data_IF_844293866367
#
_entry.id   IF_844293866367
#
_cell.length_a   1.000
_cell.length_b   1.000
_cell.length_c   1.000
_cell.angle_alpha   90.00
_cell.angle_beta   90.00
_cell.angle_gamma   90.00
#
_symmetry.space_group_name_H-M   'P 1'
#
loop_
_entity.id
_entity.type
_entity.pdbx_description
1 polymer ?
#
# COMPACT_ATOMS: atom_id res chain seq x y z
N UNK A 1 2.64 11.94 15.42
CA UNK A 1 3.23 13.44 14.91
C UNK A 1 3.33 12.98 13.33
N UNK A 2 2.28 12.85 12.48
CA UNK A 2 2.90 12.80 10.56
C UNK A 2 2.94 13.27 10.17
N UNK A 3 2.31 14.44 10.23
CA UNK A 3 2.02 15.55 9.27
C UNK A 3 3.21 16.59 10.00
N UNK A 4 3.90 17.49 8.71
CA UNK A 4 4.44 18.33 8.93
C UNK A 4 3.58 19.98 9.83
N UNK A 5 2.21 19.65 9.61
CA UNK A 5 1.28 20.70 10.34
C UNK A 5 0.86 19.76 11.87
N UNK A 6 1.45 18.59 12.36
CA UNK A 6 1.31 18.20 13.23
C UNK A 6 2.41 18.78 14.48
N UNK A 7 3.24 18.87 13.79
CA UNK A 7 4.81 19.92 14.50
C UNK A 7 4.45 20.79 14.84
N UNK A 8 4.70 20.98 16.24
CA UNK A 8 4.94 22.67 16.60
C UNK A 8 5.76 23.45 15.93
N UNK A 9 5.41 25.01 15.71
CA UNK A 9 6.30 25.77 14.72
C UNK A 9 7.99 25.62 14.90
N UNK A 10 8.16 25.49 16.32
CA UNK A 10 9.52 25.11 16.05
C UNK A 10 10.24 23.95 15.92
N UNK A 11 9.22 22.90 15.93
CA UNK A 11 10.15 21.41 15.71
C UNK A 11 9.52 21.17 14.04
N UNK A 12 9.11 21.50 13.59
CA UNK A 12 9.01 21.52 11.98
C UNK A 12 10.04 22.28 11.22
N UNK A 13 10.72 20.68 10.36
CA UNK A 13 11.66 20.75 9.71
C UNK A 13 11.63 22.19 8.97
N UNK A 14 12.72 22.72 8.03
CA UNK A 14 12.62 23.89 7.54
C UNK A 14 11.93 23.73 6.66
N UNK A 15 11.32 25.11 6.11
CA UNK A 15 10.27 25.33 5.04
C UNK A 15 11.18 24.93 3.15
N UNK A 16 12.39 25.63 3.09
CA UNK A 16 13.07 24.96 2.45
C UNK A 16 13.30 23.16 1.87
N UNK A 17 13.71 22.37 2.92
CA UNK A 17 13.39 20.87 2.89
C UNK A 17 12.17 20.39 2.34
N UNK A 18 10.87 21.23 3.15
CA UNK A 18 9.66 20.63 2.94
C UNK A 18 9.51 20.89 1.09
N UNK A 19 9.63 22.68 0.50
CA UNK A 19 10.02 22.69 -0.67
C UNK A 19 10.91 22.20 -1.67
N UNK A 20 12.26 21.59 -1.35
CA UNK A 20 12.59 20.69 -2.21
C UNK A 20 11.93 18.98 -2.54
N UNK A 21 11.54 18.73 -1.47
CA UNK A 21 10.82 17.78 -1.76
C UNK A 21 9.56 17.57 -2.26
N UNK A 22 8.82 18.93 -1.88
CA UNK A 22 7.66 19.05 -3.32
C UNK A 22 7.74 19.08 -4.30
N UNK A 23 8.69 20.08 -4.73
CA UNK A 23 9.66 20.40 -6.08
C UNK A 23 9.98 18.93 -6.31
N UNK A 24 11.09 18.52 -5.82
CA UNK A 24 11.48 16.97 -6.11
C UNK A 24 10.23 16.09 -6.63
N UNK A 25 9.52 15.70 -5.88
CA UNK A 25 7.94 14.93 -6.32
C UNK A 25 7.47 15.65 -7.52
N UNK A 26 7.35 16.85 -7.73
CA UNK A 26 6.39 17.83 -8.67
C UNK A 26 7.65 17.49 -10.07
N UNK A 27 8.82 17.31 -10.06
CA UNK A 27 9.73 17.48 -10.95
C UNK A 27 9.90 15.46 -11.59
N UNK A 28 9.76 14.73 -10.77
CA UNK A 28 9.50 13.24 -10.55
C UNK A 28 7.95 12.87 -11.71
N UNK A 29 7.16 13.49 -10.88
CA UNK A 29 6.02 13.47 -12.03
C UNK A 29 6.01 13.78 -13.44
N UNK A 30 6.72 15.07 -13.45
CA UNK A 30 6.76 15.87 -14.67
C UNK A 30 7.80 14.76 -15.79
N UNK A 31 8.92 14.38 -14.90
CA UNK A 31 9.33 13.75 -16.28
C UNK A 31 9.26 12.74 -16.23
N UNK A 32 8.18 11.71 -15.61
CA UNK A 32 7.27 10.74 -16.17
C UNK A 32 6.73 10.80 -16.76
N UNK A 33 6.14 11.77 -16.72
CA UNK A 33 4.86 12.39 -17.76
C UNK A 33 5.36 12.38 -19.30
N UNK A 34 6.56 12.97 -18.61
CA UNK A 34 7.17 13.15 -20.16
C UNK A 34 7.67 12.08 -21.06
N UNK A 35 7.93 10.99 -20.39
CA UNK A 35 8.77 10.15 -20.89
C UNK A 35 8.26 8.78 -20.45
N UNK A 36 7.23 8.41 -20.09
CA UNK A 36 5.82 6.98 -19.87
C UNK A 36 4.78 6.85 -20.90
N UNK A 37 4.35 6.15 -21.17
CA UNK A 37 2.88 6.12 -21.59
C UNK A 37 1.69 6.89 -21.44
N UNK A 38 0.60 7.38 -22.49
CA UNK A 38 -0.17 7.81 -21.75
C UNK A 38 -1.26 7.41 -20.76
N UNK A 39 -1.19 5.77 -20.25
CA UNK A 39 -2.21 5.41 -19.65
C UNK A 39 -1.23 5.13 -18.02
N UNK A 40 0.22 5.10 -18.17
CA UNK A 40 1.01 5.34 -16.80
C UNK A 40 0.54 6.93 -16.29
N UNK A 41 0.61 7.41 -17.21
CA UNK A 41 0.30 8.83 -17.02
C UNK A 41 -1.20 9.20 -16.37
N UNK A 42 -2.37 8.57 -17.01
CA UNK A 42 -3.61 8.93 -16.57
C UNK A 42 -3.58 7.74 -14.98
N UNK A 43 -2.86 6.75 -14.93
CA UNK A 43 -3.24 6.22 -13.33
C UNK A 43 -2.24 6.88 -12.45
N UNK A 44 -1.06 7.57 -12.86
CA UNK A 44 -0.23 8.67 -11.87
C UNK A 44 -1.42 9.82 -11.64
N UNK A 45 -2.18 10.64 -12.59
CA UNK A 45 -2.84 11.84 -12.40
C UNK A 45 -4.08 11.82 -11.54
N UNK A 46 -4.58 10.58 -11.84
CA UNK A 46 -6.12 9.89 -10.97
C UNK A 46 -5.84 9.71 -9.59
N UNK A 47 -4.32 9.59 -9.18
CA UNK A 47 -4.41 9.04 -7.77
C UNK A 47 -3.60 10.11 -6.90
N UNK A 48 -2.92 11.07 -7.15
CA UNK A 48 -2.44 12.50 -7.31
C UNK A 48 -3.47 13.31 -6.44
N UNK A 49 -4.10 13.78 -6.77
CA UNK A 49 -4.96 14.67 -5.60
C UNK A 49 -5.74 13.64 -4.58
N UNK A 50 -5.82 12.53 -4.80
CA UNK A 50 -6.20 11.76 -3.38
C UNK A 50 -5.22 11.81 -2.41
N UNK A 51 -3.93 11.52 -2.95
CA UNK A 51 -2.80 11.55 -2.21
C UNK A 51 -2.50 12.76 -1.42
N UNK A 52 -2.58 14.02 -2.42
CA UNK A 52 -3.35 15.20 -1.92
C UNK A 52 -3.57 15.80 -0.46
N UNK A 53 -4.80 15.88 -1.01
CA UNK A 53 -5.85 15.92 -0.04
C UNK A 53 -6.18 15.02 1.08
N UNK A 54 -5.42 14.04 0.94
CA UNK A 54 -5.59 12.79 1.97
C UNK A 54 -5.46 13.34 3.46
N UNK A 55 -5.33 14.24 3.70
CA UNK A 55 -4.68 14.83 5.01
C UNK A 55 -5.76 15.85 5.19
N UNK A 56 -6.53 16.47 4.21
CA UNK A 56 -6.84 18.02 4.28
C UNK A 56 -8.33 17.53 4.11
N UNK A 57 -9.09 18.50 5.56
CA UNK A 57 -10.80 18.52 5.03
C UNK A 57 -11.13 18.84 4.28
N UNK A 58 -11.85 18.22 2.98
CA UNK A 58 -11.35 19.17 1.88
C UNK A 58 -13.32 18.48 1.37
N UNK A 59 -13.93 17.54 1.95
CA UNK A 59 -15.07 16.22 1.93
C UNK A 59 -16.31 16.85 2.48
N UNK A 60 -17.22 17.49 1.83
CA UNK A 60 -17.99 18.20 2.99
C UNK A 60 -19.12 16.96 3.62
N UNK A 61 -19.27 16.81 4.48
CA UNK A 61 -20.22 16.02 5.05
C UNK A 61 -21.06 16.63 6.09
N UNK A 62 -22.46 16.57 6.21
CA UNK A 62 -23.44 16.87 6.69
C UNK A 62 -23.64 15.83 7.96
N UNK A 63 -23.88 16.36 9.43
CA UNK A 63 -23.87 15.76 10.81
C UNK A 63 -25.54 16.35 11.29
N UNK A 64 -26.38 15.57 11.74
CA UNK A 64 -27.21 16.34 12.51
C UNK A 64 -27.07 16.95 13.76
N UNK A 65 -25.81 16.62 14.26
CA UNK A 65 -25.29 17.68 15.57
C UNK A 65 -24.49 18.91 15.46
N UNK A 66 -23.43 19.10 13.84
CA UNK A 66 -23.14 20.11 13.91
C UNK A 66 -23.04 20.21 12.45
N UNK A 67 -24.19 20.26 11.84
CA UNK A 67 -24.20 20.69 10.59
C UNK A 67 -23.29 20.31 9.46
N UNK A 68 -23.43 21.16 8.24
CA UNK A 68 -22.14 21.04 7.17
C UNK A 68 -20.78 20.92 7.80
N UNK A 69 -20.06 20.04 8.09
CA UNK A 69 -18.43 20.08 8.30
C UNK A 69 -17.71 19.54 7.20
N UNK A 70 -16.40 19.92 7.15
CA UNK A 70 -14.96 19.30 6.15
C UNK A 70 -14.65 18.25 6.75
N UNK A 71 -14.73 16.88 5.98
CA UNK A 71 -14.49 15.64 6.64
C UNK A 71 -12.87 15.70 5.77
N UNK A 72 -11.81 15.21 6.39
CA UNK A 72 -10.96 14.77 5.30
C UNK A 72 -11.02 13.04 4.62
N UNK A 73 -10.36 12.93 3.49
CA UNK A 73 -11.06 11.45 2.81
C UNK A 73 -10.52 10.94 3.61
N UNK A 74 -9.53 10.74 4.39
CA UNK A 74 -9.36 9.39 5.31
C UNK A 74 -10.27 8.85 5.85
N UNK A 75 -11.01 9.81 6.34
CA UNK A 75 -12.16 9.30 7.81
C UNK A 75 -13.55 8.67 7.00
N UNK A 76 -13.83 8.63 5.51
CA UNK A 76 -14.74 8.42 4.71
C UNK A 76 -14.87 6.86 4.39
N UNK A 77 -13.03 6.56 4.34
CA UNK A 77 -13.13 4.93 3.94
C UNK A 77 -13.10 3.91 4.96
N UNK A 78 -13.14 4.38 6.13
CA UNK A 78 -13.53 3.26 7.47
C UNK A 78 -12.36 2.21 6.99
N UNK A 79 -12.61 1.15 7.25
CA UNK A 79 -12.12 0.02 6.88
C UNK A 79 -11.35 -0.18 5.75
N UNK A 80 -11.63 0.50 4.58
CA UNK A 80 -10.79 0.21 3.21
C UNK A 80 -10.15 1.23 2.97
N UNK A 81 -9.75 2.07 3.98
CA UNK A 81 -8.97 3.34 3.89
C UNK A 81 -7.31 3.12 3.61
N UNK A 82 -6.77 1.34 4.31
CA UNK A 82 -5.24 0.99 3.91
C UNK A 82 -6.03 0.22 2.11
N UNK A 83 -6.60 -0.05 2.68
CA UNK A 83 -6.96 -0.67 0.74
C UNK A 83 -6.98 0.31 -0.41
N UNK A 84 -7.67 1.71 0.25
CA UNK A 84 -7.65 2.46 -1.43
C UNK A 84 -6.16 2.94 -1.25
N UNK A 85 -5.24 3.07 -0.14
CA UNK A 85 -4.19 3.60 -0.12
C UNK A 85 -3.26 3.21 -1.08
N UNK A 86 -3.61 1.22 -1.01
CA UNK A 86 -2.27 0.29 -0.93
C UNK A 86 -1.93 -0.09 -3.17
N UNK A 87 -4.01 0.52 -3.06
CA UNK A 87 -4.35 0.42 -4.58
C UNK A 87 -3.62 1.59 -5.25
N UNK A 88 -3.60 2.91 -4.70
CA UNK A 88 -2.98 4.56 -5.48
C UNK A 88 -1.56 4.09 -5.55
N UNK A 89 -0.97 3.59 -4.11
CA UNK A 89 0.63 3.29 -3.77
C UNK A 89 1.10 2.21 -5.59
N UNK A 90 0.45 1.37 -5.71
CA UNK A 90 0.27 0.25 -6.46
C UNK A 90 0.20 1.10 -8.04
N UNK A 91 -0.81 1.68 -8.39
CA UNK A 91 -0.65 2.69 -9.57
C UNK A 91 0.04 3.12 -9.74
N UNK A 92 1.13 3.84 -8.66
CA UNK A 92 2.89 4.62 -8.97
C UNK A 92 3.46 3.32 -9.38
N UNK A 93 3.72 2.32 -8.50
CA UNK A 93 4.76 1.59 -8.10
C UNK A 93 4.78 0.14 -9.07
N UNK A 94 4.05 -0.46 -9.76
CA UNK A 94 3.36 -2.04 -9.79
C UNK A 94 4.34 -1.51 -11.49
N UNK A 95 4.36 -0.80 -12.48
CA UNK A 95 5.27 -0.98 -13.57
C UNK A 95 6.64 -0.66 -13.58
N UNK A 96 6.96 -0.12 -12.36
CA UNK A 96 8.32 -0.21 -11.94
C UNK A 96 9.07 -1.26 -11.46
N UNK A 97 7.96 -1.67 -10.66
CA UNK A 97 8.60 -3.02 -9.79
C UNK A 97 8.76 -4.47 -10.96
N UNK A 98 7.70 -4.11 -11.35
CA UNK A 98 7.52 -5.17 -12.78
C UNK A 98 8.54 -5.08 -13.67
N UNK A 99 9.38 -3.57 -14.42
CA UNK A 99 10.10 -3.55 -15.31
C UNK A 99 11.69 -3.66 -14.39
N UNK A 100 12.01 -3.77 -13.17
CA UNK A 100 12.89 -4.52 -12.41
C UNK A 100 13.09 -5.97 -12.80
N UNK A 101 11.90 -6.50 -12.66
CA UNK A 101 11.84 -8.04 -13.08
C UNK A 101 11.68 -8.32 -14.37
N UNK A 102 11.08 -7.78 -15.19
CA UNK A 102 11.06 -8.15 -16.78
C UNK A 102 12.61 -7.89 -17.47
N UNK A 103 12.94 -6.91 -16.96
CA UNK A 103 14.53 -6.81 -17.23
C UNK A 103 15.87 -7.73 -17.69
N UNK A 104 15.47 -8.97 -16.63
CA UNK A 104 16.39 -9.92 -16.05
C UNK A 104 16.26 -10.54 -17.02
N UNK A 105 15.73 -10.83 -18.35
CA UNK A 105 15.52 -11.97 -19.22
C UNK A 105 15.00 -11.33 -20.53
N UNK A 106 15.17 -11.98 -21.79
CA UNK A 106 14.11 -11.50 -23.14
C UNK A 106 12.77 -11.92 -22.47
N UNK A 107 12.17 -12.10 -21.64
CA UNK A 107 10.73 -12.12 -21.49
C UNK A 107 10.27 -10.59 -21.65
N UNK A 108 9.78 -9.95 -22.30
CA UNK A 108 8.89 -9.14 -22.64
C UNK A 108 7.38 -9.62 -21.86
N UNK A 109 7.13 -9.20 -20.68
CA UNK A 109 5.87 -8.89 -20.25
C UNK A 109 4.80 -8.35 -20.47
N UNK A 110 5.00 -8.13 -21.97
CA UNK A 110 3.24 -7.54 -22.54
C UNK A 110 2.01 -8.25 -22.73
N UNK A 111 1.95 -9.46 -22.25
CA UNK A 111 0.88 -10.01 -21.57
C UNK A 111 0.16 -9.33 -20.62
N UNK A 112 -1.17 -8.78 -20.84
CA UNK A 112 -2.17 -8.59 -20.19
C UNK A 112 -2.60 -8.90 -18.97
N UNK A 113 -2.47 -10.03 -19.04
CA UNK A 113 -2.94 -11.20 -18.14
C UNK A 113 -1.75 -10.70 -16.57
N UNK A 114 -0.56 -11.01 -17.27
CA UNK A 114 0.48 -11.13 -16.35
C UNK A 114 0.69 -9.60 -15.61
N UNK A 115 0.49 -8.53 -16.39
CA UNK A 115 1.08 -7.32 -15.58
C UNK A 115 -0.70 -6.63 -14.80
N UNK A 116 -1.86 -7.31 -14.69
CA UNK A 116 -3.18 -7.32 -14.17
C UNK A 116 -2.75 -7.97 -13.14
N UNK A 117 -2.25 -9.09 -12.74
CA UNK A 117 -2.10 -9.98 -12.09
C UNK A 117 -0.55 -9.30 -10.80
N UNK A 118 0.04 -8.85 -11.79
CA UNK A 118 1.21 -7.75 -11.35
C UNK A 118 1.02 -7.03 -10.41
N UNK A 119 0.02 -6.06 -10.85
CA UNK A 119 -0.32 -5.39 -10.22
C UNK A 119 -1.09 -5.20 -8.96
N UNK A 120 -2.17 -6.64 -9.05
CA UNK A 120 -2.57 -6.68 -8.03
C UNK A 120 -2.03 -7.57 -6.86
N UNK A 121 -0.79 -8.10 -7.25
CA UNK A 121 -0.04 -8.22 -6.35
C UNK A 121 0.72 -7.27 -5.71
N UNK A 122 1.11 -6.04 -6.46
CA UNK A 122 1.73 -4.70 -6.07
C UNK A 122 0.60 -4.01 -4.78
N UNK A 123 -0.78 -3.88 -5.01
CA UNK A 123 -1.66 -3.69 -4.39
C UNK A 123 -2.02 -4.50 -3.27
N UNK A 124 -1.45 -5.79 -2.96
CA UNK A 124 -1.81 -6.65 -1.86
C UNK A 124 -0.61 -6.39 -1.47
N UNK A 125 0.58 -6.17 -1.40
CA UNK A 125 1.76 -6.23 -0.51
C UNK A 125 2.01 -4.53 -0.29
N UNK A 126 1.23 -3.80 -0.92
CA UNK A 126 1.31 -2.36 -0.64
C UNK A 126 -0.35 -1.89 0.65
N UNK A 127 -1.11 -3.49 0.30
CA UNK A 127 -2.21 -3.19 1.56
C UNK A 127 -1.46 -3.28 3.10
N UNK A 128 -0.71 -4.91 2.78
CA UNK A 128 -0.21 -5.27 4.04
C UNK A 128 1.40 -4.09 4.67
N UNK A 129 1.68 -3.32 3.94
CA UNK A 129 2.49 -2.19 4.55
C UNK A 129 1.28 -1.27 5.28
N UNK A 130 0.77 -1.08 4.17
CA UNK A 130 0.11 0.34 5.11
C UNK A 130 -1.08 0.07 6.26
N UNK A 131 -1.98 -1.20 5.79
CA UNK A 131 -2.34 -1.77 7.07
C UNK A 131 -1.69 -1.96 8.30
N UNK A 132 -0.17 -2.07 8.44
CA UNK A 132 0.49 -2.60 9.51
C UNK A 132 0.87 -1.33 9.38
N UNK A 133 1.02 -0.14 9.42
CA UNK A 133 1.26 1.21 9.67
C UNK A 133 -0.05 1.75 10.35
N UNK A 134 -1.00 1.10 9.85
CA UNK A 134 -2.47 1.50 10.88
C UNK A 134 -2.72 1.27 12.11
N UNK A 135 -2.18 -0.37 11.93
CA UNK A 135 -2.06 -0.89 13.12
C UNK A 135 -1.31 -0.10 14.24
N UNK A 136 0.05 -0.08 14.30
CA UNK A 136 0.81 1.32 14.85
C UNK A 136 -0.18 2.56 15.63
N UNK A 137 -0.81 3.20 14.45
CA UNK A 137 -1.61 4.37 14.59
C UNK A 137 -3.02 3.82 15.35
N UNK A 138 -3.20 2.54 15.75
CA UNK A 138 -4.36 1.59 16.61
C UNK A 138 -4.80 3.33 17.71
N UNK A 139 -3.95 3.03 18.70
CA UNK A 139 -3.81 4.41 19.86
C UNK A 139 -4.37 5.85 19.45
N UNK A 140 -3.66 6.47 18.33
CA UNK A 140 -3.83 7.68 17.88
C UNK A 140 -5.31 7.89 16.69
N UNK A 141 -5.47 6.43 16.11
CA UNK A 141 -6.43 6.57 15.16
C UNK A 141 -8.11 6.81 16.07
N UNK A 142 -7.88 5.67 17.36
CA UNK A 142 -9.07 5.62 18.55
C UNK A 142 -9.43 7.25 19.01
N UNK A 143 -8.24 7.63 19.47
CA UNK A 143 -8.34 8.44 20.14
C UNK A 143 -9.10 9.98 18.83
N UNK A 144 -8.43 9.54 17.63
CA UNK A 144 -9.44 10.47 16.51
C UNK A 144 -11.28 9.63 15.98
N UNK A 145 -11.18 9.09 16.60
CA UNK A 145 -13.12 8.63 16.08
C UNK A 145 -12.92 7.91 15.18
N UNK A 146 -11.75 7.35 14.48
CA UNK A 146 -11.60 6.85 13.10
C UNK A 146 -11.97 4.93 13.19
N UNK A 147 -12.79 4.41 12.46
CA UNK A 147 -13.37 3.24 12.26
C UNK A 147 -12.51 2.37 11.43
N UNK A 148 -10.84 2.66 11.21
CA UNK A 148 -10.22 2.03 10.28
C UNK A 148 -10.20 0.59 10.75
N UNK A 149 -9.91 -0.69 10.01
CA UNK A 149 -9.43 -1.66 9.89
C UNK A 149 -8.88 -2.61 11.06
N UNK A 150 -7.52 -2.26 11.40
CA UNK A 150 -7.06 -2.16 12.96
C UNK A 150 -7.74 -1.76 14.17
N UNK A 151 -8.50 -0.73 13.99
CA UNK A 151 -9.21 -0.57 15.40
C UNK A 151 -10.35 -0.95 15.35
N UNK A 152 -10.92 -2.29 14.50
CA UNK A 152 -12.13 -2.51 14.59
C UNK A 152 -11.91 -3.71 15.17
N UNK A 153 -10.35 -4.88 14.40
CA UNK A 153 -10.28 -5.93 14.80
C UNK A 153 -9.38 -6.26 15.71
N UNK A 154 -8.36 -4.94 16.26
CA UNK A 154 -7.38 -5.16 16.68
C UNK A 154 -5.96 -5.54 16.00
N UNK A 155 -5.03 -5.79 16.85
CA UNK A 155 -3.35 -6.01 16.23
C UNK A 155 -3.71 -7.33 15.79
N UNK A 156 -3.93 -8.32 16.45
CA UNK A 156 -3.72 -9.92 16.49
C UNK A 156 -4.87 -10.31 15.85
N UNK A 157 -5.93 -9.94 14.95
CA UNK A 157 -6.80 -10.30 14.32
C UNK A 157 -6.48 -9.64 12.90
N UNK A 158 -6.54 -8.65 12.86
CA UNK A 158 -5.81 -7.79 11.51
C UNK A 158 -4.55 -8.56 11.48
N UNK A 159 -3.68 -9.08 11.61
CA UNK A 159 -2.54 -9.51 11.30
C UNK A 159 -2.81 -10.99 10.83
N UNK A 160 -3.99 -11.80 11.67
CA UNK A 160 -4.52 -12.66 10.86
C UNK A 160 -4.91 -12.50 9.42
N UNK A 161 -5.83 -11.99 10.04
CA UNK A 161 -6.71 -11.22 8.70
C UNK A 161 -5.59 -11.49 6.94
N UNK A 162 -4.71 -10.52 7.53
CA UNK A 162 -3.47 -10.04 6.75
C UNK A 162 -2.55 -11.64 6.37
N UNK A 163 -2.90 -12.08 6.94
CA UNK A 163 -2.05 -13.74 6.58
C UNK A 163 -2.77 -14.24 5.53
N UNK A 164 -4.05 -14.37 6.26
CA UNK A 164 -5.22 -16.03 5.41
C UNK A 164 -5.48 -15.03 4.33
N UNK A 165 -5.97 -13.87 4.13
CA UNK A 165 -6.06 -13.17 2.90
C UNK A 165 -5.43 -13.25 2.28
N UNK A 166 -4.25 -12.75 2.49
CA UNK A 166 -2.84 -12.42 1.96
C UNK A 166 -2.05 -14.00 1.06
N UNK A 167 -2.45 -15.26 1.69
CA UNK A 167 -1.76 -16.47 1.03
C UNK A 167 -3.36 -16.49 0.13
N UNK A 168 -4.10 -16.46 0.27
CA UNK A 168 -5.23 -16.91 -0.49
C UNK A 168 -5.09 -16.05 -1.93
N UNK A 169 -5.31 -14.95 -1.72
CA UNK A 169 -5.22 -13.75 -2.58
C UNK A 169 -3.65 -14.40 -3.62
N UNK A 170 -2.80 -14.00 -3.10
CA UNK A 170 -1.33 -14.46 -3.57
C UNK A 170 -1.21 -16.17 -4.36
N UNK A 171 -2.17 -16.91 -3.92
CA UNK A 171 -2.05 -18.22 -4.45
C UNK A 171 -2.93 -17.99 -5.17
N UNK A 172 -4.14 -17.18 -5.44
CA UNK A 172 -5.05 -17.03 -6.92
C UNK A 172 -4.27 -16.39 -7.70
N UNK A 173 -3.26 -15.20 -7.40
CA UNK A 173 -2.76 -14.63 -8.49
C UNK A 173 -1.42 -15.14 -8.85
N UNK A 174 -0.73 -16.25 -8.45
CA UNK A 174 0.33 -16.80 -8.99
C UNK A 174 -0.27 -18.00 -9.68
N UNK A 175 -1.63 -18.37 -9.80
CA UNK A 175 -1.94 -19.32 -10.00
C UNK A 175 -1.56 -20.75 -9.49
N UNK A 176 -1.67 -20.64 -7.94
CA UNK A 176 -1.37 -21.85 -7.12
C UNK A 176 -2.99 -22.04 -6.64
N UNK A 177 -3.43 -21.73 -6.82
CA UNK A 177 -5.41 -22.06 -7.00
C UNK A 177 -5.56 -21.60 -8.64
N UNK A 178 -6.14 -22.06 -9.01
CA UNK A 178 -7.46 -22.25 -10.29
C UNK A 178 -8.35 -22.12 -10.33
N UNK A 179 -9.38 -21.48 -10.41
CA UNK A 179 -10.69 -21.97 -10.19
C UNK A 179 -11.36 -21.45 -12.11
N UNK A 180 -11.31 -23.34 -12.73
CA UNK A 180 -11.83 -23.58 -13.62
C UNK A 180 -13.35 -24.14 -13.75
N UNK A 181 -13.67 -23.90 -14.97
CA UNK A 181 -15.48 -24.15 -15.16
C UNK A 181 -15.75 -25.95 -14.70
N UNK A 182 -14.68 -26.69 -14.69
CA UNK A 182 -14.87 -28.24 -14.52
C UNK A 182 -14.25 -28.37 -12.66
N UNK A 183 -13.97 -27.19 -11.74
CA UNK A 183 -13.40 -27.22 -10.66
C UNK A 183 -12.48 -26.56 -10.55
N UNK A 184 -12.00 -26.33 -8.93
CA UNK A 184 -10.69 -25.62 -8.62
C UNK A 184 -9.52 -26.76 -8.45
N UNK A 185 -8.72 -26.49 -8.72
CA UNK A 185 -7.28 -27.11 -9.30
C UNK A 185 -6.42 -26.14 -8.48
N UNK A 186 -5.81 -27.25 -7.29
CA UNK A 186 -4.31 -26.63 -6.45
C UNK A 186 -3.40 -27.11 -6.87
N UNK A 187 -2.19 -26.09 -7.25
CA UNK A 187 -0.58 -26.61 -7.21
C UNK A 187 -0.20 -26.34 -5.89
N UNK A 188 0.03 -27.47 -5.31
CA UNK A 188 0.62 -27.24 -3.33
C UNK A 188 1.80 -26.27 -3.46
N UNK A 189 3.33 -26.68 -4.99
CA UNK A 189 4.11 -25.84 -4.09
C UNK A 189 3.91 -24.56 -4.56
N UNK A 190 3.14 -23.99 -5.53
CA UNK A 190 3.06 -22.30 -5.37
C UNK A 190 2.20 -21.88 -4.45
N UNK A 191 1.09 -22.59 -3.61
CA UNK A 191 0.70 -22.13 -2.42
C UNK A 191 1.80 -22.30 -1.45
N UNK A 192 2.63 -23.47 -1.10
CA UNK A 192 3.74 -23.35 -0.43
C UNK A 192 4.72 -22.02 -0.63
N UNK A 193 5.20 -21.82 -1.75
CA UNK A 193 5.55 -20.45 -2.13
C UNK A 193 4.95 -19.29 -1.94
N UNK A 194 3.61 -18.96 -1.43
CA UNK A 194 2.64 -17.88 -1.16
C UNK A 194 2.65 -18.20 0.30
N UNK A 195 2.45 -19.02 0.82
CA UNK A 195 2.70 -18.95 2.52
C UNK A 195 3.96 -18.56 2.83
N UNK A 196 5.15 -19.14 2.57
CA UNK A 196 6.42 -18.55 2.78
C UNK A 196 6.77 -16.97 2.72
N UNK A 197 6.23 -16.37 1.06
CA UNK A 197 6.37 -14.95 1.27
C UNK A 197 5.30 -14.44 1.77
N UNK A 198 4.19 -14.42 1.94
CA UNK A 198 3.47 -13.75 3.02
C UNK A 198 3.20 -14.12 4.37
N UNK A 199 4.01 -15.02 4.49
CA UNK A 199 3.81 -15.64 6.15
C UNK A 199 5.63 -14.73 6.66
N UNK A 200 6.63 -14.66 5.76
CA UNK A 200 7.92 -14.05 6.17
C UNK A 200 7.44 -12.47 6.59
N UNK A 201 6.74 -12.09 5.35
CA UNK A 201 6.46 -10.84 5.22
C UNK A 201 5.97 -10.09 6.50
N UNK A 202 4.42 -10.90 7.09
CA UNK A 202 3.89 -10.86 8.04
C UNK A 202 4.73 -11.06 9.50
N UNK A 203 5.34 -12.22 9.63
CA UNK A 203 6.52 -12.17 10.35
C UNK A 203 7.88 -11.15 10.61
N UNK A 204 8.05 -10.52 9.49
CA UNK A 204 8.89 -9.15 9.89
C UNK A 204 8.35 -8.21 10.30
N UNK A 205 6.62 -7.43 9.56
CA UNK A 205 6.01 -6.39 10.13
C UNK A 205 5.71 -7.12 11.82
N UNK A 206 5.01 -7.94 12.17
CA UNK A 206 5.07 -8.26 13.40
C UNK A 206 6.45 -7.95 14.41
N UNK A 207 7.57 -7.92 14.16
CA UNK A 207 8.45 -7.87 14.68
C UNK A 207 8.77 -6.22 14.81
N UNK A 208 8.59 -5.78 13.92
CA UNK A 208 8.49 -4.24 13.69
C UNK A 208 7.18 -3.53 14.34
N UNK A 209 6.38 -4.39 14.42
CA UNK A 209 5.17 -3.26 15.51
C UNK A 209 5.38 -3.78 16.89
N UNK A 210 6.50 -4.33 17.19
CA UNK A 210 7.33 -4.84 18.55
C UNK A 210 7.39 -3.01 18.85
N UNK A 211 8.20 -2.18 18.38
CA UNK A 211 8.96 -1.20 18.49
C UNK A 211 7.98 -0.02 18.32
N UNK A 212 8.30 1.06 19.75
CA UNK A 212 7.24 2.35 19.48
C UNK A 212 7.57 3.05 18.45
N UNK A 213 6.44 3.80 18.20
CA UNK A 213 6.47 4.88 16.79
C UNK A 213 7.48 5.45 16.97
N UNK A 214 8.38 5.87 17.59
CA UNK A 214 9.71 6.56 17.91
C UNK A 214 10.70 6.34 17.30
N UNK A 215 10.73 4.95 16.90
CA UNK A 215 12.20 4.34 16.23
C UNK A 215 11.55 3.87 15.26
N UNK A 216 12.72 5.34 14.71
CA UNK A 216 12.87 5.83 13.42
C UNK A 216 14.02 4.92 12.58
N UNK A 217 14.51 3.56 13.49
CA UNK A 217 15.62 2.85 12.69
C UNK A 217 14.30 1.77 12.16
N UNK A 218 13.34 1.29 13.08
CA UNK A 218 12.56 0.29 12.68
C UNK A 218 11.78 0.69 11.49
N UNK A 219 10.83 1.58 11.76
CA UNK A 219 9.81 2.36 10.78
C UNK A 219 10.63 2.68 9.40
N UNK A 220 11.62 3.40 9.58
CA UNK A 220 12.82 3.39 8.13
C UNK A 220 12.79 2.40 7.39
N UNK A 221 13.59 0.98 8.51
CA UNK A 221 13.35 0.02 7.74
C UNK A 221 12.23 -1.00 7.12
N UNK A 222 11.25 -0.39 7.56
CA UNK A 222 9.86 -0.66 7.49
C UNK A 222 9.84 -0.24 5.70
N UNK A 223 9.73 0.92 6.19
CA UNK A 223 9.41 2.08 4.60
C UNK A 223 10.63 2.10 3.32
N UNK A 224 11.87 1.36 3.74
CA UNK A 224 12.74 0.88 2.59
C UNK A 224 12.86 -0.89 2.20
N UNK A 225 12.69 -1.22 2.82
CA UNK A 225 12.23 -2.65 2.71
C UNK A 225 11.18 -3.58 2.61
N UNK A 226 10.46 -2.67 3.21
CA UNK A 226 8.86 -3.63 3.76
C UNK A 226 8.20 -3.92 2.32
N UNK A 227 8.50 -3.27 1.66
CA UNK A 227 7.93 -3.83 -0.14
C UNK A 227 8.99 -4.99 -0.48
N UNK A 228 9.75 -5.17 -0.56
CA UNK A 228 10.91 -5.96 -1.09
C UNK A 228 9.97 -7.41 -1.32
N UNK A 229 9.53 -7.95 -0.64
CA UNK A 229 8.42 -9.06 -0.79
C UNK A 229 7.93 -9.04 -1.83
N UNK A 230 7.45 -7.87 -2.69
CA UNK A 230 6.53 -7.99 -3.84
C UNK A 230 7.52 -8.37 -5.09
N UNK A 231 8.72 -7.66 -4.82
CA UNK A 231 9.27 -8.13 -6.00
C UNK A 231 9.09 -10.09 -6.11
N UNK A 232 9.41 -10.54 -5.14
CA UNK A 232 9.63 -11.99 -5.10
C UNK A 232 8.18 -12.66 -5.86
N UNK A 233 7.17 -11.59 -5.52
CA UNK A 233 5.54 -12.10 -5.65
C UNK A 233 5.56 -12.54 -7.21
N UNK A 234 5.47 -11.03 -7.14
CA UNK A 234 5.93 -10.95 -9.28
C UNK A 234 6.66 -11.60 -9.94
N UNK A 235 7.60 -11.91 -9.62
CA UNK A 235 8.84 -12.87 -9.57
C UNK A 235 8.09 -14.12 -9.96
N UNK A 236 7.04 -14.76 -9.17
CA UNK A 236 6.49 -16.12 -8.88
C UNK A 236 5.60 -16.18 -10.25
N UNK A 237 5.50 -14.84 -10.81
CA UNK A 237 4.25 -15.09 -12.00
C UNK A 237 5.07 -15.83 -13.63
N UNK A 238 6.29 -15.63 -13.22
CA UNK A 238 6.86 -16.43 -14.85
C UNK A 238 7.10 -18.34 -14.41
N UNK A 239 6.39 -18.72 -13.28
CA UNK A 239 6.51 -19.85 -12.93
C UNK A 239 4.82 -20.26 -13.69
#
# INVERSE_FOLDING_TARGET
MDTYKDLSPSNRPSKWIWNIWVYGLWSIVLVCTATLDVHTVYDIYRVLPLGLAWGIPCVPSYTTSKGWTLSKPKTLLFEAKSLVVAYCMASVCSEASMAYYCRQEAFQCTDRDTRARSFYLAVLYQFFRETSCDIRDIPEDTKEGLKTLPVKLGKQNTVLLLATVGVLAESILTHGIDITATGIIVKAPLIARAFLRVGLTMAAYWQVLRFPRQNSWAWGSMSLLGLTPVLFAQAALRD
#
